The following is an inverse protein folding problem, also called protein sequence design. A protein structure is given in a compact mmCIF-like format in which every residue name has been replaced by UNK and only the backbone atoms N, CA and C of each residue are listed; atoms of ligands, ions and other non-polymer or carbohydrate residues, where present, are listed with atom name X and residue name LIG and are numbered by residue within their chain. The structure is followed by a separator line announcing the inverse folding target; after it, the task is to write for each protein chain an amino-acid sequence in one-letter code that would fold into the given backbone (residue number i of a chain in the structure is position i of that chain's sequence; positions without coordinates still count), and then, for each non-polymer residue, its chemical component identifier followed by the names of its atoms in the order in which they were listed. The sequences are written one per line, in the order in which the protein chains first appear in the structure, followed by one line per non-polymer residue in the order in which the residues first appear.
data_IF_693645858108
#
_entry.id   IF_693645858108
#
_cell.length_a   1.000
_cell.length_b   1.000
_cell.length_c   1.000
_cell.angle_alpha   90.00
_cell.angle_beta   90.00
_cell.angle_gamma   90.00
#
_symmetry.space_group_name_H-M   'P 1'
#
loop_
_entity.id
_entity.type
_entity.pdbx_description
1 polymer ?
#
# COMPACT_ATOMS: atom_id res chain seq x y z
N UNK A 1 -21.95 4.35 -4.53
CA UNK A 1 -22.69 5.25 -4.79
C UNK A 1 -21.90 6.42 -5.88
N UNK A 2 -22.23 6.34 -6.63
CA UNK A 2 -21.58 7.15 -8.36
C UNK A 2 -21.75 8.42 -8.55
N UNK A 3 -20.96 8.87 -9.47
CA UNK A 3 -21.15 10.50 -9.74
C UNK A 3 -21.45 10.27 -11.26
N UNK A 4 -22.92 11.51 -11.40
CA UNK A 4 -23.70 11.71 -12.34
C UNK A 4 -23.62 13.01 -13.07
N UNK A 5 -23.22 13.14 -14.35
CA UNK A 5 -24.08 14.54 -14.88
C UNK A 5 -25.35 14.64 -15.37
N UNK A 6 -26.08 15.12 -15.11
CA UNK A 6 -27.65 15.19 -15.37
C UNK A 6 -28.02 16.49 -16.07
N UNK A 7 -28.26 16.77 -17.34
CA UNK A 7 -28.89 17.67 -17.83
C UNK A 7 -30.80 18.41 -17.99
N UNK A 8 -30.71 19.30 -17.55
CA UNK A 8 -31.93 19.78 -17.46
C UNK A 8 -32.27 20.70 -17.72
N UNK A 9 -33.07 21.65 -18.92
CA UNK A 9 -33.19 22.51 -19.98
C UNK A 9 -31.92 22.63 -20.35
N UNK A 10 -31.08 22.47 -20.94
CA UNK A 10 -29.16 22.10 -20.91
C UNK A 10 -28.19 22.96 -20.58
N UNK A 11 -28.95 23.13 -18.83
CA UNK A 11 -27.97 22.90 -17.83
C UNK A 11 -27.45 21.73 -17.08
N UNK A 12 -26.51 21.64 -16.81
CA UNK A 12 -25.47 20.00 -16.87
C UNK A 12 -25.40 20.06 -15.07
N UNK A 13 -25.84 19.42 -14.05
CA UNK A 13 -25.82 18.80 -12.63
C UNK A 13 -25.36 18.25 -12.72
N UNK A 14 -23.45 18.26 -11.98
CA UNK A 14 -22.72 17.04 -11.05
C UNK A 14 -23.68 16.81 -9.73
N UNK A 15 -23.96 15.21 -9.75
CA UNK A 15 -24.82 14.92 -8.48
C UNK A 15 -23.84 13.64 -8.15
N UNK A 16 -22.41 14.03 -7.37
CA UNK A 16 -22.52 12.98 -6.38
C UNK A 16 -23.40 12.14 -5.51
N UNK A 17 -22.63 11.20 -4.34
CA UNK A 17 -22.60 10.14 -3.74
C UNK A 17 -24.23 9.81 -3.71
N UNK A 18 -24.52 9.15 -4.77
CA UNK A 18 -25.85 8.50 -5.29
C UNK A 18 -26.28 7.18 -5.57
N UNK A 19 -27.11 6.11 -4.92
CA UNK A 19 -27.18 4.93 -4.88
C UNK A 19 -27.48 4.38 -6.48
N UNK A 20 -28.59 5.13 -7.10
CA UNK A 20 -28.63 5.00 -8.90
C UNK A 20 -28.56 6.36 -9.42
N UNK A 21 -28.93 6.09 -10.70
CA UNK A 21 -28.98 7.11 -12.26
C UNK A 21 -30.44 8.14 -11.00
N UNK A 22 -31.29 7.10 -10.82
CA UNK A 22 -33.14 7.74 -10.63
C UNK A 22 -32.69 8.74 -9.28
N UNK A 23 -31.73 8.76 -8.55
CA UNK A 23 -31.59 9.25 -6.95
C UNK A 23 -30.44 10.51 -7.93
N UNK A 24 -29.54 10.24 -8.73
CA UNK A 24 -29.24 11.37 -9.36
C UNK A 24 -30.20 12.11 -10.12
N UNK A 25 -31.31 11.90 -10.45
CA UNK A 25 -32.14 12.68 -11.60
C UNK A 25 -32.69 13.74 -10.85
N UNK A 26 -33.21 12.94 -9.71
CA UNK A 26 -34.05 13.74 -8.62
C UNK A 26 -33.46 14.67 -7.98
N UNK A 27 -31.89 14.39 -7.41
CA UNK A 27 -31.60 15.33 -7.13
C UNK A 27 -30.93 16.53 -7.76
N UNK A 28 -30.67 16.14 -9.03
CA UNK A 28 -30.48 17.64 -9.96
C UNK A 28 -31.70 18.09 -10.09
N UNK A 29 -32.97 17.79 -10.00
CA UNK A 29 -34.36 18.20 -10.06
C UNK A 29 -34.30 19.69 -8.90
N UNK A 30 -34.18 18.88 -7.88
CA UNK A 30 -34.35 19.78 -6.52
C UNK A 30 -33.06 20.95 -6.72
N UNK A 31 -32.17 20.62 -7.16
CA UNK A 31 -30.91 21.66 -7.35
C UNK A 31 -31.33 22.62 -8.55
N UNK A 32 -32.42 22.20 -8.94
CA UNK A 32 -32.87 22.85 -10.31
C UNK A 32 -33.78 23.74 -10.06
N UNK A 33 -34.24 23.93 -8.69
CA UNK A 33 -35.63 24.65 -8.23
C UNK A 33 -37.08 24.43 -9.04
N UNK A 34 -37.10 23.60 -9.80
CA UNK A 34 -38.35 23.01 -10.52
C UNK A 34 -39.15 22.27 -9.45
N UNK A 35 -40.53 22.24 -9.51
CA UNK A 35 -41.35 21.74 -8.84
C UNK A 35 -41.95 20.75 -9.67
N UNK A 36 -42.25 19.48 -9.42
CA UNK A 36 -42.49 18.66 -10.18
C UNK A 36 -43.38 17.50 -8.97
N UNK A 37 -44.20 16.83 -10.08
CA UNK A 37 -45.31 16.13 -9.14
C UNK A 37 -45.50 14.20 -9.21
N UNK A 38 -44.42 14.04 -9.66
CA UNK A 38 -44.08 12.95 -10.15
C UNK A 38 -42.82 12.29 -10.69
N UNK A 39 -42.32 11.35 -10.45
CA UNK A 39 -41.30 11.01 -10.71
C UNK A 39 -41.15 11.07 -12.28
N UNK A 40 -42.02 10.62 -12.90
CA UNK A 40 -42.83 10.37 -14.45
C UNK A 40 -42.84 11.85 -14.78
N UNK A 41 -42.85 13.08 -14.35
CA UNK A 41 -42.54 14.50 -14.71
C UNK A 41 -40.90 15.23 -14.77
N UNK A 42 -40.52 14.39 -14.51
CA UNK A 42 -39.10 14.33 -14.63
C UNK A 42 -38.10 14.05 -15.91
N UNK A 43 -38.44 15.42 -16.50
CA UNK A 43 -37.79 15.51 -18.32
C UNK A 43 -36.51 15.64 -17.76
N UNK A 44 -35.49 14.84 -18.11
CA UNK A 44 -34.10 15.47 -18.06
C UNK A 44 -33.63 14.89 -19.48
N UNK A 45 -32.83 16.01 -20.27
CA UNK A 45 -32.53 16.04 -21.49
C UNK A 45 -31.42 14.91 -21.82
N UNK A 46 -30.42 14.30 -21.07
CA UNK A 46 -29.54 13.63 -21.11
C UNK A 46 -28.71 13.29 -19.70
N UNK A 47 -28.27 12.07 -19.42
CA UNK A 47 -27.90 12.21 -18.16
C UNK A 47 -26.26 11.44 -18.96
N UNK A 48 -25.55 11.29 -17.59
CA UNK A 48 -24.41 10.12 -18.10
C UNK A 48 -23.35 9.55 -16.62
N UNK A 49 -22.33 8.78 -16.56
CA UNK A 49 -21.00 9.14 -15.62
C UNK A 49 -20.07 10.61 -15.55
N UNK A 50 -20.28 11.00 -14.61
CA UNK A 50 -18.97 12.21 -14.26
C UNK A 50 -17.84 12.10 -14.27
N UNK A 51 -17.43 12.81 -15.80
CA UNK A 51 -16.16 12.80 -15.36
C UNK A 51 -15.20 12.74 -14.20
N UNK A 52 -14.02 11.88 -14.37
CA UNK A 52 -13.04 12.61 -13.08
C UNK A 52 -12.92 14.13 -13.04
N UNK A 53 -12.59 15.17 -13.83
CA UNK A 53 -12.16 16.73 -13.59
C UNK A 53 -13.59 17.11 -13.17
N UNK A 54 -15.10 16.78 -13.59
CA UNK A 54 -16.50 17.01 -13.21
C UNK A 54 -16.56 17.24 -12.16
N UNK A 55 -16.46 15.71 -11.40
CA UNK A 55 -16.22 15.53 -10.21
C UNK A 55 -15.49 16.01 -8.95
N UNK A 56 -14.52 16.10 -9.81
CA UNK A 56 -13.55 17.55 -8.96
C UNK A 56 -13.61 18.73 -8.77
N UNK A 57 -13.99 19.26 -10.23
CA UNK A 57 -14.83 20.93 -10.38
C UNK A 57 -16.30 21.06 -9.54
N UNK A 58 -17.31 20.09 -9.06
CA UNK A 58 -18.43 20.40 -8.66
C UNK A 58 -17.63 20.36 -6.83
N UNK A 59 -16.56 19.48 -6.38
CA UNK A 59 -16.28 19.11 -5.08
C UNK A 59 -15.43 20.51 -4.65
N UNK A 60 -14.52 20.75 -5.48
CA UNK A 60 -13.34 21.84 -5.24
C UNK A 60 -13.43 23.19 -5.95
N UNK A 61 -13.98 23.19 -6.99
CA UNK A 61 -14.23 24.20 -7.80
C UNK A 61 -12.95 24.26 -8.69
N UNK A 62 -13.17 25.47 -9.89
CA UNK A 62 -12.22 25.25 -10.95
C UNK A 62 -10.73 25.57 -10.82
N UNK A 63 -10.30 25.76 -9.68
CA UNK A 63 -8.86 26.07 -9.31
C UNK A 63 -8.30 24.65 -8.24
N UNK A 64 -9.24 23.36 -8.37
CA UNK A 64 -8.23 22.17 -8.00
C UNK A 64 -7.25 21.82 -8.49
N UNK A 65 -7.26 22.35 -9.87
CA UNK A 65 -5.68 22.02 -10.06
C UNK A 65 -4.63 22.75 -10.01
N UNK A 66 -5.01 23.54 -9.10
CA UNK A 66 -3.68 24.82 -8.96
C UNK A 66 -2.70 24.30 -7.67
N UNK A 67 -1.33 24.05 -7.57
CA UNK A 67 -0.61 23.78 -6.71
C UNK A 67 -0.14 24.91 -5.58
N UNK A 68 -1.45 25.44 -5.00
CA UNK A 68 -1.38 25.72 -4.02
C UNK A 68 -2.13 24.82 -2.42
N UNK A 69 -0.74 24.37 -2.27
CA UNK A 69 -1.08 23.90 -0.57
C UNK A 69 -2.79 23.95 0.46
N UNK A 70 -2.84 25.03 0.64
CA UNK A 70 -3.94 25.57 1.68
C UNK A 70 -5.16 25.35 0.89
N UNK A 71 -5.54 25.22 -0.22
CA UNK A 71 -6.87 25.53 -0.89
C UNK A 71 -6.82 24.10 -2.09
N UNK A 72 -6.11 23.48 -2.18
CA UNK A 72 -6.20 22.46 -3.32
C UNK A 72 -5.83 20.97 -2.77
N UNK A 73 -6.28 20.34 -3.73
CA UNK A 73 -5.68 18.71 -3.42
C UNK A 73 -4.23 18.71 -4.06
N UNK A 74 -3.14 19.54 -3.73
CA UNK A 74 -1.73 18.62 -4.39
C UNK A 74 -1.15 18.28 -3.44
N UNK A 75 -1.26 17.84 -2.28
CA UNK A 75 -1.11 17.02 -1.36
C UNK A 75 -1.85 15.65 -1.02
N UNK A 76 -2.90 15.35 -1.68
CA UNK A 76 -3.45 14.13 -1.90
C UNK A 76 -3.17 13.43 -3.31
N UNK A 77 -2.78 14.47 -4.62
CA UNK A 77 -3.00 14.24 -6.01
C UNK A 77 -2.20 15.44 -6.46
N UNK A 78 -2.24 14.99 -7.80
CA UNK A 78 -1.72 15.95 -9.06
C UNK A 78 -2.47 15.86 -10.22
N UNK A 79 -1.84 16.76 -10.83
CA UNK A 79 -2.28 16.19 -12.37
C UNK A 79 -0.96 16.13 -13.32
N UNK A 80 -0.93 14.86 -14.09
CA UNK A 80 0.26 14.55 -14.89
C UNK A 80 -0.03 13.99 -16.28
N UNK A 81 0.72 14.02 -16.95
CA UNK A 81 -0.04 13.33 -18.76
C UNK A 81 0.93 12.14 -18.43
N UNK A 82 -0.09 11.00 -18.96
CA UNK A 82 -0.28 9.72 -18.90
C UNK A 82 1.00 9.20 -19.52
N UNK A 83 1.90 8.25 -19.12
CA UNK A 83 2.57 7.63 -19.29
C UNK A 83 2.57 5.82 -19.51
N UNK A 84 2.41 5.61 -21.12
CA UNK A 84 2.01 3.77 -20.66
C UNK A 84 3.64 3.41 -21.59
N UNK A 85 3.60 2.38 -20.86
CA UNK A 85 4.94 1.08 -20.57
C UNK A 85 4.67 0.45 -22.10
N UNK A 86 5.57 0.17 -23.25
CA UNK A 86 5.64 -0.81 -24.03
C UNK A 86 6.91 -1.65 -24.00
N UNK A 87 6.39 -2.18 -23.15
CA UNK A 87 7.59 -3.78 -23.32
C UNK A 87 7.42 -4.13 -24.73
N UNK A 88 9.06 -3.78 -24.95
CA UNK A 88 9.02 -4.32 -26.92
C UNK A 88 9.51 -5.83 -26.53
N UNK A 89 9.18 -6.46 -27.39
CA UNK A 89 9.62 -8.25 -28.12
C UNK A 89 10.93 -8.42 -27.46
N UNK A 90 12.04 -7.38 -27.51
CA UNK A 90 13.79 -7.89 -27.43
C UNK A 90 13.65 -7.91 -25.68
N UNK A 91 13.30 -7.32 -25.19
CA UNK A 91 13.54 -7.99 -23.71
C UNK A 91 14.49 -7.27 -23.22
N UNK A 92 14.95 -6.21 -23.53
CA UNK A 92 16.03 -5.56 -22.89
C UNK A 92 16.05 -4.30 -22.41
N UNK A 93 14.67 -3.76 -22.62
CA UNK A 93 14.71 -2.45 -21.66
C UNK A 93 13.18 -1.88 -22.09
N UNK A 94 12.01 -1.72 -21.04
CA UNK A 94 11.01 -0.69 -21.45
C UNK A 94 10.78 0.13 -22.27
N UNK A 95 10.13 0.54 -23.07
CA UNK A 95 9.87 1.90 -23.95
C UNK A 95 8.51 2.83 -23.13
N UNK A 96 8.95 3.83 -23.00
CA UNK A 96 7.87 4.57 -22.60
C UNK A 96 7.76 5.76 -23.62
N UNK A 97 6.28 5.33 -23.80
CA UNK A 97 5.19 6.40 -24.92
C UNK A 97 4.12 7.00 -23.95
N UNK A 98 4.34 8.52 -24.45
CA UNK A 98 3.49 9.20 -24.14
C UNK A 98 2.09 9.56 -24.70
N UNK A 99 1.27 9.44 -24.22
CA UNK A 99 0.21 9.03 -25.41
C UNK A 99 -0.71 10.76 -25.10
N UNK A 100 0.10 11.72 -24.00
CA UNK A 100 -0.27 13.15 -23.53
C UNK A 100 -1.97 12.85 -22.75
N UNK A 101 -2.69 11.77 -22.55
CA UNK A 101 -3.82 11.66 -22.21
C UNK A 101 -3.53 12.62 -20.54
N UNK A 102 -4.63 13.69 -19.67
CA UNK A 102 -3.97 14.38 -18.53
C UNK A 102 -4.98 13.41 -17.31
N UNK A 103 -3.94 12.79 -16.84
CA UNK A 103 -4.36 11.99 -15.30
C UNK A 103 -4.24 12.68 -13.98
N UNK A 104 -5.23 12.40 -13.00
CA UNK A 104 -5.28 12.63 -11.76
C UNK A 104 -4.42 11.46 -11.28
N UNK A 105 -3.23 12.11 -10.69
CA UNK A 105 -2.38 10.84 -10.36
C UNK A 105 -2.60 10.95 -8.28
N UNK A 106 -3.02 9.69 -8.12
CA UNK A 106 -3.00 9.98 -6.31
C UNK A 106 -1.84 9.89 -5.77
N UNK A 107 -1.00 10.88 -4.78
CA UNK A 107 -0.05 10.54 -3.65
C UNK A 107 0.02 9.55 -2.70
N UNK A 108 0.81 8.92 -2.05
CA UNK A 108 0.58 7.93 -1.37
C UNK A 108 -0.11 6.92 -1.74
N UNK A 109 0.19 6.96 -2.83
CA UNK A 109 0.05 5.20 -3.47
C UNK A 109 0.76 4.70 -4.82
N UNK A 110 2.14 5.21 -4.52
CA UNK A 110 3.65 4.87 -4.98
C UNK A 110 3.75 3.29 -4.79
N UNK A 111 3.06 2.57 -5.75
CA UNK A 111 3.77 0.61 -5.69
C UNK A 111 5.25 0.97 -6.06
N UNK A 112 6.14 -0.02 -5.62
CA UNK A 112 7.56 -0.06 -5.25
C UNK A 112 7.98 0.41 -6.53
N UNK A 113 9.04 1.32 -5.07
CA UNK A 113 10.07 1.94 -6.01
C UNK A 113 11.50 1.22 -6.14
N UNK A 114 11.93 1.79 -7.34
CA UNK A 114 13.31 1.27 -7.83
C UNK A 114 14.44 1.73 -6.66
N UNK A 115 14.16 2.75 -5.88
CA UNK A 115 15.16 2.64 -5.17
C UNK A 115 15.24 1.64 -3.27
N UNK A 116 14.23 0.82 -3.53
CA UNK A 116 13.59 0.12 -2.41
C UNK A 116 13.46 0.68 -1.52
N UNK A 117 13.30 2.12 -1.15
CA UNK A 117 12.60 2.68 -0.35
C UNK A 117 11.00 2.24 0.08
N UNK A 118 10.69 1.34 -0.08
CA UNK A 118 8.80 0.79 -0.55
C UNK A 118 8.20 0.80 1.06
N UNK A 119 7.49 2.07 0.39
CA UNK A 119 6.82 2.73 1.60
C UNK A 119 5.52 1.41 1.79
N UNK A 120 5.50 0.67 3.24
CA UNK A 120 4.40 -0.07 3.18
C UNK A 120 2.58 1.24 3.15
N UNK A 121 2.55 1.70 3.62
CA UNK A 121 1.13 2.36 3.57
C UNK A 121 0.73 2.56 1.93
N UNK A 122 1.99 3.48 1.18
CA UNK A 122 1.73 3.65 -0.16
C UNK A 122 1.82 2.55 -0.91
N UNK A 123 2.07 1.02 -0.50
CA UNK A 123 1.54 -0.47 -1.55
C UNK A 123 0.26 -0.57 -0.98
N UNK A 124 0.12 -0.66 -0.07
CA UNK A 124 -1.47 -0.80 0.50
C UNK A 124 -2.23 0.25 -0.17
N UNK A 125 -2.21 1.25 -0.01
CA UNK A 125 -3.20 1.85 -0.63
C UNK A 125 -3.38 2.06 -2.03
N UNK A 126 -2.50 1.56 -2.89
CA UNK A 126 -2.08 1.19 -4.37
C UNK A 126 -2.87 -0.34 -4.56
N UNK A 127 -2.86 -0.92 -3.53
CA UNK A 127 -3.27 -2.54 -3.83
C UNK A 127 -4.78 -1.98 -3.66
N UNK A 128 -5.30 -2.31 -2.66
CA UNK A 128 -6.66 -1.02 -1.56
C UNK A 128 -7.16 -0.56 -3.22
N UNK A 129 -7.14 0.48 -3.58
CA UNK A 129 -7.18 1.49 -4.15
C UNK A 129 -7.46 0.32 -6.17
N UNK A 130 -6.66 -0.31 -6.42
CA UNK A 130 -6.17 -0.90 -7.82
C UNK A 130 -7.88 -2.11 -7.68
N UNK A 131 -7.84 -3.06 -6.35
CA UNK A 131 -8.39 -3.44 -6.70
C UNK A 131 -10.12 -3.34 -6.67
N UNK A 132 -10.31 -2.08 -5.78
CA UNK A 132 -11.75 -1.49 -5.91
C UNK A 132 -11.91 -0.95 -7.09
N UNK A 133 -11.20 -0.06 -7.96
CA UNK A 133 -11.56 0.45 -9.18
C UNK A 133 -10.91 -0.28 -10.02
N UNK A 134 -10.77 -1.76 -10.05
CA UNK A 134 -9.74 -2.38 -11.18
C UNK A 134 -10.98 -2.27 -12.66
N UNK A 135 -12.10 -2.74 -12.57
CA UNK A 135 -12.81 -2.32 -13.60
C UNK A 135 -13.08 -1.13 -14.45
N UNK A 136 -12.65 -0.15 -13.87
CA UNK A 136 -13.02 1.91 -14.19
C UNK A 136 -12.18 1.89 -15.09
N UNK A 137 -12.71 2.29 -16.14
CA UNK A 137 -12.43 2.18 -17.40
C UNK A 137 -11.21 4.00 -17.18
N UNK A 138 -10.01 4.48 -17.70
CA UNK A 138 -9.61 5.42 -17.66
C UNK A 138 -8.55 5.12 -16.36
N UNK A 139 -8.86 3.98 -15.19
CA UNK A 139 -7.65 3.29 -14.71
C UNK A 139 -6.53 3.23 -15.51
N UNK A 140 -4.94 3.84 -15.01
CA UNK A 140 -3.43 3.22 -14.96
C UNK A 140 -2.93 3.01 -14.02
N UNK A 141 -1.36 2.91 -14.26
CA UNK A 141 -0.68 2.74 -13.16
C UNK A 141 0.27 4.19 -13.27
N UNK A 142 -0.39 5.20 -13.90
CA UNK A 142 0.30 6.51 -13.59
C UNK A 142 1.60 6.89 -14.32
N UNK A 143 2.05 8.03 -14.48
CA UNK A 143 3.41 8.41 -15.57
C UNK A 143 4.60 7.95 -15.18
N UNK A 144 5.12 7.79 -13.72
CA UNK A 144 6.25 7.71 -13.15
C UNK A 144 6.72 6.38 -14.05
N UNK A 145 7.84 6.61 -14.58
CA UNK A 145 8.94 5.47 -14.43
C UNK A 145 9.63 4.34 -13.81
N UNK A 146 8.73 2.94 -13.44
CA UNK A 146 9.73 2.62 -12.84
C UNK A 146 9.29 2.55 -11.50
N UNK A 147 7.67 3.07 -11.43
CA UNK A 147 7.46 3.17 -10.01
C UNK A 147 5.59 3.17 -10.45
N UNK A 148 4.40 2.05 -10.14
CA UNK A 148 3.53 1.69 -10.31
C UNK A 148 2.52 3.30 -9.60
N UNK A 149 1.44 4.03 -9.83
CA UNK A 149 0.71 4.75 -8.82
C UNK A 149 -0.76 5.07 -9.49
N UNK A 150 -1.74 4.66 -8.77
CA UNK A 150 -3.02 5.08 -9.20
C UNK A 150 -2.96 6.32 -9.94
N UNK A 151 -3.04 5.94 -10.98
CA UNK A 151 -3.46 7.69 -11.81
C UNK A 151 -4.77 7.25 -12.86
N UNK A 152 -5.97 8.71 -12.55
CA UNK A 152 -7.05 8.33 -13.49
C UNK A 152 -7.03 9.35 -14.32
N UNK A 153 -7.75 8.87 -15.67
CA UNK A 153 -7.83 9.61 -16.60
C UNK A 153 -8.85 10.96 -16.53
N UNK A 154 -8.80 11.80 -16.56
CA UNK A 154 -9.58 13.24 -16.01
C UNK A 154 -10.69 12.96 -16.89
N UNK A 155 -10.81 12.77 -17.92
CA UNK A 155 -11.94 12.82 -19.26
C UNK A 155 -12.51 11.71 -19.22
N UNK A 156 -12.21 10.41 -18.34
CA UNK A 156 -13.17 9.37 -18.15
C UNK A 156 -13.96 9.43 -16.90
N UNK A 157 -14.84 8.38 -16.51
CA UNK A 157 -16.04 7.86 -15.49
C UNK A 157 -14.93 7.99 -14.42
N UNK A 158 -15.36 9.31 -13.63
CA UNK A 158 -15.16 9.09 -12.27
C UNK A 158 -15.23 7.78 -11.01
N UNK A 159 -14.10 7.20 -10.88
CA UNK A 159 -14.91 6.50 -9.27
C UNK A 159 -15.59 7.05 -8.75
N UNK A 160 -16.59 6.11 -7.68
CA UNK A 160 -17.79 6.34 -7.33
C UNK A 160 -17.47 6.94 -5.75
N UNK A 161 -16.28 6.71 -5.20
CA UNK A 161 -15.90 6.82 -3.61
C UNK A 161 -14.66 7.94 -4.05
N UNK A 162 -14.46 8.47 -5.13
CA UNK A 162 -13.11 9.49 -5.14
C UNK A 162 -13.08 10.44 -4.54
N UNK A 163 -14.26 11.25 -4.16
CA UNK A 163 -13.98 12.35 -3.30
C UNK A 163 -13.53 11.94 -2.34
N UNK A 164 -14.38 11.12 -1.49
CA UNK A 164 -14.37 10.32 0.00
C UNK A 164 -12.83 9.66 0.01
N UNK A 165 -12.63 8.91 -0.91
CA UNK A 165 -10.38 8.59 -0.69
C UNK A 165 -9.65 9.83 -0.53
N UNK A 166 -9.71 10.87 -1.38
CA UNK A 166 -9.53 12.09 -1.71
C UNK A 166 -9.37 12.39 -0.07
N UNK A 167 -10.56 12.71 0.71
CA UNK A 167 -10.70 13.49 1.94
C UNK A 167 -10.03 12.59 2.97
N UNK A 168 -10.27 11.22 2.65
CA UNK A 168 -9.70 10.08 3.97
C UNK A 168 -8.35 10.35 3.49
N UNK A 169 -7.57 10.09 3.14
CA UNK A 169 -6.29 10.58 2.84
C UNK A 169 -5.57 11.60 3.17
N UNK A 170 -6.28 12.62 3.13
CA UNK A 170 -5.95 13.92 3.49
C UNK A 170 -5.88 14.17 4.81
N UNK A 171 -6.90 13.56 5.20
CA UNK A 171 -6.60 12.90 6.65
C UNK A 171 -6.01 12.30 7.76
N UNK A 172 -5.81 10.96 7.18
CA UNK A 172 -4.87 9.88 7.61
C UNK A 172 -4.67 9.05 6.28
N UNK A 173 -3.15 9.05 5.86
CA UNK A 173 -2.97 8.13 4.68
C UNK A 173 -2.71 7.06 4.56
N UNK A 174 -3.98 6.16 5.45
CA UNK A 174 -4.25 4.80 5.17
C UNK A 174 -5.31 4.55 4.94
N UNK A 175 -5.55 3.54 4.17
CA UNK A 175 -7.06 3.52 3.17
C UNK A 175 -7.67 2.02 3.70
N UNK A 176 -6.73 1.26 3.77
CA UNK A 176 -6.83 -0.25 4.95
C UNK A 176 -5.67 -0.71 5.92
N UNK A 177 -6.25 -0.78 6.99
CA UNK A 177 -4.95 -1.38 8.06
C UNK A 177 -4.50 -2.79 7.77
N UNK A 178 -5.42 -3.87 7.64
CA UNK A 178 -5.22 -5.03 7.48
C UNK A 178 -4.61 -5.26 6.39
N UNK A 179 -4.82 -4.70 4.99
CA UNK A 179 -3.87 -4.78 4.21
C UNK A 179 -2.33 -4.06 4.35
N UNK A 180 -2.40 -3.18 4.87
CA UNK A 180 -1.20 -2.37 5.97
C UNK A 180 -0.46 -3.04 5.94
N UNK A 181 -0.87 -3.65 6.86
CA UNK A 181 -0.51 -4.39 8.31
C UNK A 181 -0.04 -6.12 7.70
N UNK A 182 -0.65 -6.21 6.49
CA UNK A 182 -0.18 -7.70 5.56
C UNK A 182 1.23 -7.30 4.81
N UNK A 183 1.26 -6.00 4.12
CA UNK A 183 2.39 -5.65 3.10
C UNK A 183 3.38 -5.64 4.15
N UNK A 184 3.26 -4.40 5.40
CA UNK A 184 4.45 -4.88 6.02
C UNK A 184 5.19 -5.72 6.88
N UNK A 185 4.52 -6.79 6.86
CA UNK A 185 5.14 -8.09 6.92
C UNK A 185 5.62 -8.94 5.78
N UNK A 186 5.05 -8.61 4.81
CA UNK A 186 5.35 -8.92 3.47
C UNK A 186 6.84 -8.25 3.28
N UNK A 187 7.35 -7.12 3.29
CA UNK A 187 8.44 -6.56 3.41
C UNK A 187 9.37 -6.44 4.63
N UNK A 188 8.53 -6.87 6.13
CA UNK A 188 9.61 -7.48 6.72
C UNK A 188 10.11 -9.29 6.07
N UNK A 189 9.81 -9.74 6.28
CA UNK A 189 9.91 -11.19 5.55
C UNK A 189 11.02 -10.71 4.05
N UNK A 190 10.67 -9.98 3.12
CA UNK A 190 11.94 -9.72 2.38
C UNK A 190 13.03 -8.72 2.44
N UNK A 191 13.19 -8.12 3.82
CA UNK A 191 14.01 -7.86 4.16
C UNK A 191 15.19 -9.07 5.07
N UNK A 192 14.35 -9.65 5.97
CA UNK A 192 15.11 -11.19 6.70
C UNK A 192 15.57 -11.89 5.14
N UNK A 193 14.80 -12.05 4.41
CA UNK A 193 15.00 -13.04 3.51
C UNK A 193 16.16 -12.52 2.38
N UNK A 194 16.49 -11.06 2.31
CA UNK A 194 17.58 -10.22 1.52
C UNK A 194 18.85 -10.48 2.08
N UNK A 195 18.66 -9.44 3.58
CA UNK A 195 20.04 -9.29 4.24
C UNK A 195 19.74 -9.73 5.84
N UNK A 196 18.61 -9.57 6.63
CA UNK A 196 18.06 -10.08 7.81
C UNK A 196 18.69 -11.35 8.57
N UNK A 197 18.69 -12.48 7.97
CA UNK A 197 18.80 -13.77 7.81
C UNK A 197 20.21 -13.97 8.36
N UNK A 198 21.16 -13.32 7.06
CA UNK A 198 22.71 -13.53 7.30
C UNK A 198 23.31 -12.45 8.06
N UNK A 199 22.70 -11.35 8.72
CA UNK A 199 23.21 -10.85 9.85
C UNK A 199 23.06 -10.68 11.29
N UNK A 200 22.23 -11.56 10.98
CA UNK A 200 21.40 -12.47 12.45
C UNK A 200 22.40 -13.58 12.38
N UNK A 201 22.56 -14.76 11.56
CA UNK A 201 23.76 -16.10 11.34
C UNK A 201 25.17 -15.15 11.88
N UNK A 202 25.34 -14.07 11.03
CA UNK A 202 26.67 -13.76 11.64
C UNK A 202 27.19 -13.25 12.94
N UNK A 203 25.81 -12.43 13.65
CA UNK A 203 25.96 -12.28 15.01
C UNK A 203 25.91 -13.35 15.80
N UNK A 204 25.29 -14.40 15.68
CA UNK A 204 25.57 -15.82 16.60
C UNK A 204 26.68 -16.14 16.05
N UNK A 205 27.13 -16.82 14.98
CA UNK A 205 28.32 -17.26 14.73
C UNK A 205 29.82 -16.51 15.45
N UNK A 206 29.33 -15.01 15.37
CA UNK A 206 30.50 -14.18 16.30
C UNK A 206 30.82 -14.52 17.91
N UNK A 207 29.24 -14.45 18.31
CA UNK A 207 28.93 -14.44 19.81
C UNK A 207 29.39 -15.81 20.45
N UNK A 208 29.97 -17.11 19.07
CA UNK A 208 29.63 -18.28 20.25
C UNK A 208 31.33 -19.03 19.64
N UNK A 209 31.91 -17.49 19.26
CA UNK A 209 33.47 -17.51 18.68
C UNK A 209 33.55 -18.39 17.37
N UNK A 210 32.85 -18.55 16.68
CA UNK A 210 33.16 -18.81 14.85
C UNK A 210 33.37 -17.28 14.41
N UNK A 211 34.40 -18.13 13.43
CA UNK A 211 35.16 -17.05 12.01
C UNK A 211 33.75 -17.00 10.75
N UNK A 212 32.77 -17.76 10.64
CA UNK A 212 32.01 -17.28 9.57
C UNK A 212 30.56 -17.74 10.60
N UNK A 213 29.56 -17.43 9.69
CA UNK A 213 28.42 -18.06 9.79
C UNK A 213 28.03 -19.30 8.60
N UNK A 214 28.94 -19.42 7.85
CA UNK A 214 29.25 -21.04 6.80
C UNK A 214 29.80 -21.93 7.80
N UNK A 215 30.12 -22.16 9.41
CA UNK A 215 30.46 -22.62 9.88
C UNK A 215 29.16 -23.10 10.75
N UNK A 216 27.98 -22.33 10.78
CA UNK A 216 26.53 -22.88 11.91
C UNK A 216 26.11 -24.35 10.76
N UNK A 217 25.10 -24.96 11.73
CA UNK A 217 24.44 -26.37 10.70
C UNK A 217 23.21 -25.90 10.35
N UNK A 218 22.43 -26.29 9.74
CA UNK A 218 20.98 -26.00 8.84
C UNK A 218 20.31 -26.38 10.46
N UNK A 219 20.42 -27.00 11.37
CA UNK A 219 19.94 -26.64 12.75
C UNK A 219 19.89 -25.65 13.52
N UNK A 220 21.24 -24.84 13.45
CA UNK A 220 21.71 -23.73 13.27
C UNK A 220 20.84 -22.38 13.43
N UNK A 221 20.74 -22.70 11.88
CA UNK A 221 19.83 -21.65 11.44
C UNK A 221 19.02 -21.62 11.50
N UNK A 222 17.67 -23.29 11.43
CA UNK A 222 16.24 -23.25 12.04
C UNK A 222 15.77 -23.07 13.21
N UNK A 223 17.15 -23.08 14.03
CA UNK A 223 16.84 -22.37 15.77
C UNK A 223 16.80 -20.64 15.72
N UNK A 224 17.46 -20.54 14.61
CA UNK A 224 17.65 -18.88 14.61
C UNK A 224 16.28 -18.33 14.23
N UNK A 225 16.08 -18.89 12.70
CA UNK A 225 14.79 -18.42 12.29
C UNK A 225 13.54 -18.97 13.35
N UNK A 226 13.52 -19.55 14.40
CA UNK A 226 12.39 -19.56 15.40
C UNK A 226 12.75 -18.55 16.57
N UNK A 227 14.01 -18.51 16.96
CA UNK A 227 14.03 -17.40 17.95
C UNK A 227 13.55 -15.82 17.42
N UNK A 228 13.79 -15.52 15.90
CA UNK A 228 12.81 -14.10 15.17
C UNK A 228 11.75 -14.04 14.60
N UNK A 229 11.03 -15.39 14.77
CA UNK A 229 9.59 -15.13 14.28
C UNK A 229 8.80 -15.95 15.32
N UNK A 230 9.18 -16.94 16.28
CA UNK A 230 8.16 -17.02 17.67
C UNK A 230 7.85 -16.34 18.66
N UNK A 231 8.88 -15.42 18.74
CA UNK A 231 7.99 -14.31 19.79
C UNK A 231 8.79 -15.11 21.20
N UNK A 232 10.06 -15.91 21.10
CA UNK A 232 10.59 -16.50 22.20
C UNK A 232 11.21 -15.47 22.75
N UNK A 233 12.18 -14.37 22.38
CA UNK A 233 12.95 -13.10 22.69
C UNK A 233 12.62 -12.22 22.82
N UNK A 234 12.18 -11.23 24.16
CA UNK A 234 11.72 -10.30 24.01
C UNK A 234 12.27 -9.15 23.21
N UNK A 235 12.54 -8.41 22.32
CA UNK A 235 13.33 -7.55 21.57
C UNK A 235 12.32 -7.13 20.97
N UNK A 236 12.82 -5.46 19.98
CA UNK A 236 12.28 -4.76 19.28
C UNK A 236 11.12 -4.16 20.34
N UNK A 237 9.97 -3.69 19.95
CA UNK A 237 8.74 -2.97 20.72
C UNK A 237 7.86 -3.88 21.41
N UNK A 238 8.77 -4.33 22.26
CA UNK A 238 8.37 -5.55 23.38
C UNK A 238 7.41 -6.43 22.85
N UNK A 239 7.13 -7.31 21.63
CA UNK A 239 6.65 -8.09 21.63
C UNK A 239 7.40 -9.11 20.98
N UNK A 240 8.84 -9.22 20.67
CA UNK A 240 9.77 -10.19 20.36
C UNK A 240 9.80 -10.74 19.18
N UNK A 241 9.47 -9.45 18.16
CA UNK A 241 8.85 -10.21 16.88
C UNK A 241 9.77 -9.29 15.97
N UNK A 242 10.37 -9.40 14.80
CA UNK A 242 10.58 -8.33 13.60
C UNK A 242 10.09 -7.14 14.00
N UNK A 243 10.34 -5.99 13.73
CA UNK A 243 10.02 -4.57 13.67
C UNK A 243 10.86 -3.93 12.53
N UNK A 244 9.96 -3.46 11.76
CA UNK A 244 10.05 -2.15 10.63
C UNK A 244 10.50 -1.02 11.75
N UNK A 245 11.88 -0.73 11.55
CA UNK A 245 12.83 1.17 11.86
C UNK A 245 12.25 1.78 10.64
N UNK A 246 12.22 1.61 9.42
CA UNK A 246 11.83 2.87 8.54
C UNK A 246 11.76 1.57 7.06
N UNK A 247 11.58 2.23 6.25
CA UNK A 247 11.40 1.52 4.81
C UNK A 247 12.69 0.79 3.97
N UNK A 248 14.14 0.98 4.87
CA UNK A 248 15.11 0.52 4.43
C UNK A 248 15.95 -0.18 5.48
N UNK A 249 15.25 -0.66 6.75
CA UNK A 249 15.64 -1.17 7.63
C UNK A 249 14.52 -2.44 8.90
N UNK A 250 14.92 -3.20 9.11
CA UNK A 250 14.18 -3.83 10.06
C UNK A 250 15.03 -4.46 11.26
N UNK A 251 14.66 -4.75 12.60
CA UNK A 251 15.21 -5.22 13.73
C UNK A 251 14.85 -6.39 13.47
N UNK A 252 15.76 -7.07 13.23
CA UNK A 252 15.15 -8.70 13.64
C UNK A 252 16.44 -9.51 14.94
N UNK A 253 16.25 -8.11 16.22
CA UNK A 253 17.01 -9.06 17.37
C UNK A 253 18.24 -9.75 17.22
N UNK A 254 19.24 -9.41 15.82
CA UNK A 254 20.48 -9.57 15.97
C UNK A 254 21.15 -9.94 17.36
N UNK A 255 21.28 -8.83 18.20
CA UNK A 255 22.35 -8.94 19.34
C UNK A 255 21.53 -9.70 20.55
N UNK A 256 19.96 -9.51 20.55
CA UNK A 256 19.42 -10.32 21.49
C UNK A 256 19.15 -12.09 21.44
N UNK A 257 19.07 -12.44 20.23
CA UNK A 257 19.25 -13.77 19.90
C UNK A 257 20.92 -13.99 19.58
N UNK A 258 21.90 -13.62 19.47
CA UNK A 258 23.45 -14.28 19.54
C UNK A 258 23.31 -14.05 21.07
N UNK A 259 23.64 -12.77 21.88
CA UNK A 259 23.52 -13.36 23.44
C UNK A 259 22.86 -14.22 23.57
N UNK A 260 21.71 -14.74 23.62
CA UNK A 260 20.62 -15.44 24.01
C UNK A 260 21.08 -16.67 23.74
N UNK A 261 21.67 -17.27 22.33
CA UNK A 261 22.38 -18.46 21.76
C UNK A 261 23.86 -18.42 22.88
N UNK A 262 24.35 -17.39 22.75
CA UNK A 262 25.81 -17.58 23.62
C UNK A 262 26.06 -18.15 24.83
N UNK A 263 24.85 -17.48 25.96
CA UNK A 263 24.74 -17.58 26.98
C UNK A 263 24.18 -19.05 27.50
N UNK A 264 23.91 -19.56 26.75
CA UNK A 264 22.88 -21.25 26.74
C UNK A 264 23.75 -22.28 25.84
N UNK A 265 25.06 -21.94 25.07
CA UNK A 265 26.02 -23.09 24.46
C UNK A 265 26.45 -24.08 25.38
N UNK A 266 25.87 -25.31 24.70
CA UNK A 266 26.11 -26.04 25.39
C UNK A 266 24.56 -27.37 26.01
N UNK A 267 23.70 -26.23 26.10
CA UNK A 267 22.25 -26.88 26.50
C UNK A 267 21.14 -27.24 26.00
N UNK A 268 20.12 -27.70 26.21
CA UNK A 268 18.92 -28.16 25.38
C UNK A 268 18.16 -27.21 26.33
N UNK A 269 17.26 -26.48 25.95
CA UNK A 269 16.47 -25.33 26.42
C UNK A 269 14.83 -25.25 26.19
N UNK A 270 14.03 -25.42 26.89
CA UNK A 270 12.70 -25.77 26.24
C UNK A 270 12.29 -24.18 27.22
N UNK A 271 11.65 -23.57 26.14
CA UNK A 271 10.73 -21.93 26.11
C UNK A 271 9.64 -22.36 25.81
N UNK A 272 8.50 -21.24 25.08
CA UNK A 272 7.42 -20.75 24.96
C UNK A 272 7.46 -19.82 24.03
N UNK A 273 7.04 -20.20 22.71
CA UNK A 273 6.09 -19.46 21.78
C UNK A 273 5.36 -18.04 22.07
N UNK A 274 5.02 -17.17 21.83
CA UNK A 274 4.06 -16.15 21.85
C UNK A 274 4.42 -15.23 22.97
N UNK A 275 5.51 -14.96 23.37
CA UNK A 275 6.06 -14.05 24.75
C UNK A 275 5.54 -14.91 25.54
N UNK A 276 5.64 -16.42 26.08
CA UNK A 276 5.34 -17.28 26.49
C UNK A 276 3.75 -17.42 26.53
N UNK A 277 2.89 -17.41 26.10
CA UNK A 277 1.77 -17.99 25.72
C UNK A 277 1.20 -18.70 24.95
N UNK A 278 2.48 -19.31 23.97
CA UNK A 278 2.21 -20.28 23.14
C UNK A 278 2.65 -21.46 23.36
N UNK A 279 3.11 -22.53 22.54
CA UNK A 279 3.51 -23.69 22.34
C UNK A 279 4.94 -23.81 23.00
N UNK A 280 5.23 -25.45 23.64
CA UNK A 280 6.56 -25.07 24.03
C UNK A 280 7.48 -25.58 23.22
N UNK A 281 8.44 -25.15 22.90
CA UNK A 281 9.76 -25.43 22.14
C UNK A 281 10.90 -25.27 22.86
N UNK A 282 11.14 -26.69 22.07
CA UNK A 282 13.11 -27.32 22.29
C UNK A 282 13.70 -27.00 21.57
N UNK A 283 14.50 -26.07 21.92
CA UNK A 283 16.09 -25.59 21.52
C UNK A 283 17.29 -26.14 21.84
N UNK A 284 17.80 -27.17 20.81
CA UNK A 284 19.23 -27.96 21.36
C UNK A 284 19.84 -27.00 20.75
N UNK A 285 20.68 -26.07 21.68
CA UNK A 285 22.50 -25.28 21.65
C UNK A 285 23.26 -26.01 22.13
N UNK A 286 23.46 -27.28 21.43
CA UNK A 286 24.85 -27.98 21.95
C UNK A 286 25.39 -28.12 20.73
N UNK A 287 26.87 -27.89 21.01
CA UNK A 287 27.82 -27.57 20.18
C UNK A 287 28.04 -28.60 18.71
N UNK A 288 27.68 -29.90 18.76
CA UNK A 288 27.16 -30.99 17.85
C UNK A 288 26.17 -30.47 17.38
N UNK A 289 24.91 -29.77 17.37
CA UNK A 289 23.66 -29.15 17.00
C UNK A 289 24.26 -27.70 15.92
N UNK A 290 24.98 -27.17 16.52
CA UNK A 290 25.14 -25.71 16.48
C UNK A 290 26.13 -25.45 15.48
N UNK A 291 27.69 -26.23 15.55
CA UNK A 291 28.31 -25.97 14.61
C UNK A 291 28.74 -27.26 13.75
N UNK A 292 29.09 -26.96 12.40
CA UNK A 292 29.47 -27.89 11.17
C UNK A 292 31.16 -28.55 11.62
N UNK A 293 31.10 -29.78 11.63
CA UNK A 293 32.52 -30.79 11.81
C UNK A 293 33.62 -30.63 10.86
#
# INVERSE_FOLDING_TARGET
MAHYVVTIDGVDYVIGDVWSEQDAIEQAFDRSGKEWSSVDDLVCDSWRPATVREALTDAYGDDWQVENYRNGLSHVANVAERREVTRTTDGTFPSFHTDYVPVLVIRGTENRDVHGYDDPVSISNYRALYDRWSELEGLSNGPYSNCDVIALDLDKPAPFDLIDVLESLAQYPVIDEEEWSMVEQELIQEHYDSYGRNDVLDSVAEAIGLDSRSDLTDAAESIVDRLVWEGILDYGCGGGYPTMIDSSACDFGAKSIAWYVANRLGTVVEVKSQNGYGDSVSLDLTPENLVRQ
#
